data_IF_328372797308
#
_entry.id   IF_328372797308
#
_cell.length_a   1.000
_cell.length_b   1.000
_cell.length_c   1.000
_cell.angle_alpha   90.00
_cell.angle_beta   90.00
_cell.angle_gamma   90.00
#
_symmetry.space_group_name_H-M   'P 1'
#
loop_
_entity.id
_entity.type
_entity.pdbx_description
1 polymer ?
#
# COMPACT_ATOMS: atom_id res chain seq x y z
N UNK A 1 -41.04 -7.52 74.80
CA UNK A 1 -40.61 -6.69 73.92
C UNK A 1 -39.20 -6.85 73.15
N UNK A 2 -39.13 -6.77 71.74
CA UNK A 2 -38.29 -6.68 70.80
C UNK A 2 -36.95 -5.72 71.75
N UNK A 3 -35.77 -5.82 71.75
CA UNK A 3 -34.97 -4.86 71.17
C UNK A 3 -33.53 -5.68 70.66
N UNK A 4 -33.29 -5.50 69.57
CA UNK A 4 -31.94 -5.81 68.41
C UNK A 4 -31.06 -5.12 68.79
N UNK A 5 -29.61 -6.02 69.31
CA UNK A 5 -28.34 -4.62 68.69
C UNK A 5 -27.14 -6.01 68.49
N UNK A 6 -27.11 -5.71 67.14
CA UNK A 6 -26.04 -5.68 66.38
C UNK A 6 -25.26 -6.80 66.86
N UNK A 7 -25.48 -7.93 65.95
CA UNK A 7 -24.78 -9.07 65.47
C UNK A 7 -23.41 -8.38 64.22
N UNK A 8 -22.39 -7.84 65.10
CA UNK A 8 -21.40 -6.86 64.25
C UNK A 8 -20.84 -7.95 63.32
N UNK A 9 -21.02 -6.95 62.00
CA UNK A 9 -21.06 -7.55 60.56
C UNK A 9 -19.22 -7.12 60.55
N UNK A 10 -18.85 -8.60 60.85
CA UNK A 10 -17.49 -9.37 60.33
C UNK A 10 -18.23 -10.43 59.57
N UNK A 11 -18.69 -10.08 58.35
CA UNK A 11 -18.61 -10.82 57.09
C UNK A 11 -16.96 -10.78 56.86
N UNK A 12 -16.39 -11.63 57.38
CA UNK A 12 -14.31 -11.82 57.48
C UNK A 12 -14.86 -11.68 55.81
N UNK A 13 -13.67 -10.82 55.10
CA UNK A 13 -13.55 -10.47 53.74
C UNK A 13 -12.84 -11.68 53.34
N UNK A 14 -13.84 -12.45 52.77
CA UNK A 14 -13.10 -13.65 52.59
C UNK A 14 -12.03 -13.41 51.22
N UNK A 15 -11.29 -13.26 51.52
CA UNK A 15 -9.71 -13.29 50.86
C UNK A 15 -10.08 -14.07 49.68
N UNK A 16 -10.24 -13.31 48.58
CA UNK A 16 -10.14 -14.02 46.91
C UNK A 16 -9.32 -15.30 46.93
N UNK A 17 -10.29 -16.41 46.80
CA UNK A 17 -9.49 -17.90 47.12
C UNK A 17 -8.56 -17.85 46.23
N UNK A 18 -7.39 -18.40 46.90
CA UNK A 18 -5.70 -19.03 45.54
C UNK A 18 -6.56 -19.38 44.23
N UNK A 19 -7.71 -20.17 44.67
CA UNK A 19 -8.09 -20.72 43.22
C UNK A 19 -8.84 -19.81 42.52
N UNK A 20 -9.94 -18.83 42.95
CA UNK A 20 -10.40 -18.14 42.56
C UNK A 20 -9.13 -16.94 41.48
N UNK A 21 -8.15 -16.69 41.77
CA UNK A 21 -6.82 -16.22 41.23
C UNK A 21 -5.98 -17.26 40.49
N UNK A 22 -6.19 -18.63 40.44
CA UNK A 22 -5.65 -19.39 39.32
C UNK A 22 -6.47 -19.50 38.52
N UNK A 23 -8.06 -19.33 38.71
CA UNK A 23 -8.89 -19.45 37.67
C UNK A 23 -8.86 -17.67 37.31
N UNK A 24 -8.85 -16.86 37.01
CA UNK A 24 -8.87 -16.00 35.95
C UNK A 24 -7.81 -15.79 35.88
N UNK A 25 -6.64 -16.13 36.23
CA UNK A 25 -4.76 -15.82 35.58
C UNK A 25 -4.88 -17.00 34.05
N UNK A 26 -5.67 -18.40 34.34
CA UNK A 26 -5.99 -19.22 32.91
C UNK A 26 -6.97 -18.28 32.05
N UNK A 27 -8.14 -17.94 32.30
CA UNK A 27 -9.22 -17.40 31.63
C UNK A 27 -8.46 -16.11 30.95
N UNK A 28 -7.63 -15.12 32.24
CA UNK A 28 -6.87 -14.46 30.71
C UNK A 28 -5.81 -14.60 29.68
N UNK A 29 -4.74 -15.72 30.26
CA UNK A 29 -4.11 -16.11 29.31
C UNK A 29 -4.47 -16.97 28.43
N UNK A 30 -5.55 -17.56 28.29
CA UNK A 30 -6.45 -18.06 27.69
C UNK A 30 -7.18 -16.81 26.07
N UNK A 31 -7.19 -15.73 26.85
CA UNK A 31 -7.97 -14.69 26.22
C UNK A 31 -7.00 -14.02 25.58
N UNK A 32 -5.74 -13.94 25.98
CA UNK A 32 -4.72 -13.04 25.13
C UNK A 32 -4.11 -13.94 24.31
N UNK A 33 -3.94 -15.18 24.45
CA UNK A 33 -3.63 -16.09 22.92
C UNK A 33 -4.61 -16.01 21.99
N UNK A 34 -5.59 -16.30 22.48
CA UNK A 34 -7.08 -15.88 21.40
C UNK A 34 -6.92 -14.27 20.57
N UNK A 35 -6.69 -13.79 21.39
CA UNK A 35 -6.52 -12.53 20.79
C UNK A 35 -4.95 -12.10 19.89
N UNK A 36 -4.05 -12.73 19.77
CA UNK A 36 -2.67 -12.75 19.32
C UNK A 36 -2.88 -13.46 18.17
N UNK A 37 -3.53 -14.60 18.24
CA UNK A 37 -3.54 -15.58 17.20
C UNK A 37 -4.90 -15.06 16.07
N UNK A 38 -5.98 -14.43 16.75
CA UNK A 38 -7.03 -13.76 15.78
C UNK A 38 -5.95 -12.25 15.21
N UNK A 39 -6.13 -11.41 15.96
CA UNK A 39 -5.26 -10.11 15.42
C UNK A 39 -3.54 -10.36 14.91
N UNK A 40 -3.24 -10.50 15.66
CA UNK A 40 -1.38 -10.67 15.26
C UNK A 40 -1.80 -11.54 14.15
N UNK A 41 -2.32 -12.70 13.64
CA UNK A 41 -2.27 -13.19 12.49
C UNK A 41 -3.10 -11.66 11.23
N UNK A 42 -3.66 -11.40 11.32
CA UNK A 42 -4.87 -10.72 10.48
C UNK A 42 -3.71 -9.51 10.19
N UNK A 43 -2.91 -8.88 11.42
CA UNK A 43 -1.84 -7.59 10.97
C UNK A 43 -0.80 -7.93 10.24
N UNK A 44 -0.31 -9.69 10.78
CA UNK A 44 0.94 -9.83 10.13
C UNK A 44 0.71 -10.42 8.81
N UNK A 45 -0.69 -10.75 7.95
CA UNK A 45 -1.21 -11.15 6.95
C UNK A 45 -1.43 -10.22 6.23
N UNK A 46 -1.78 -8.60 6.74
CA UNK A 46 -2.30 -7.97 6.03
C UNK A 46 -0.56 -7.06 5.77
N UNK A 47 0.29 -7.51 6.41
CA UNK A 47 2.09 -6.60 6.38
C UNK A 47 2.71 -7.60 5.33
N UNK A 48 2.30 -9.29 4.99
CA UNK A 48 3.09 -9.79 4.34
C UNK A 48 3.15 -10.10 3.06
N UNK A 49 2.16 -9.07 2.29
CA UNK A 49 2.72 -8.56 0.82
C UNK A 49 3.94 -8.30 0.74
N UNK A 50 4.55 -9.27 -0.54
CA UNK A 50 6.10 -9.00 -0.89
C UNK A 50 6.22 -7.41 -0.85
N UNK A 51 7.33 -7.34 -0.86
CA UNK A 51 8.16 -5.79 -1.17
C UNK A 51 7.90 -5.31 -2.24
N UNK A 52 7.55 -5.91 -3.31
CA UNK A 52 7.41 -5.21 -4.59
C UNK A 52 5.41 -4.87 -4.71
N UNK A 53 4.87 -5.47 -3.94
CA UNK A 53 2.82 -4.87 -3.68
C UNK A 53 2.93 -4.02 -2.82
N UNK A 54 3.59 -3.82 -1.80
CA UNK A 54 3.76 -2.56 -0.88
C UNK A 54 3.76 -1.45 -1.56
N UNK A 55 5.09 -1.53 -2.58
CA UNK A 55 5.61 -0.58 -3.77
C UNK A 55 4.65 -0.18 -4.29
N UNK A 56 3.48 -0.90 -4.97
CA UNK A 56 2.49 -0.71 -6.38
C UNK A 56 1.66 0.24 -5.57
N UNK A 57 1.63 -0.53 -3.96
CA UNK A 57 0.23 0.00 -2.85
C UNK A 57 0.64 1.47 -2.92
N UNK A 58 1.95 1.67 -2.57
CA UNK A 58 2.49 3.31 -2.47
C UNK A 58 2.55 4.04 -3.24
N UNK A 59 2.36 3.38 -4.63
CA UNK A 59 2.16 4.07 -5.80
C UNK A 59 0.83 4.54 -6.01
N UNK A 60 0.09 3.73 -5.95
CA UNK A 60 -1.71 3.73 -5.69
C UNK A 60 -1.73 4.87 -4.56
N UNK A 61 -1.49 4.55 -3.88
CA UNK A 61 -1.98 5.95 -2.23
C UNK A 61 -1.24 7.02 -2.93
N UNK A 62 0.35 7.36 -3.60
CA UNK A 62 0.32 8.77 -3.71
C UNK A 62 -0.56 9.50 -4.59
N UNK A 63 -0.94 8.57 -6.07
CA UNK A 63 -2.00 8.99 -6.88
C UNK A 63 -3.07 9.34 -6.47
N UNK A 64 -3.61 8.78 -5.41
CA UNK A 64 -5.27 8.71 -4.98
C UNK A 64 -4.74 10.04 -4.33
N UNK A 65 -3.72 10.27 -3.10
CA UNK A 65 -3.16 11.45 -2.38
C UNK A 65 -3.16 12.70 -3.65
N UNK A 66 -2.73 12.40 -4.98
CA UNK A 66 -1.88 13.41 -5.54
C UNK A 66 -3.72 13.95 -6.01
N UNK A 67 -4.22 13.13 -6.17
CA UNK A 67 -5.69 13.61 -6.87
C UNK A 67 -6.57 14.46 -5.58
N UNK A 68 -6.96 14.04 -4.49
CA UNK A 68 -7.13 14.44 -3.40
C UNK A 68 -6.50 16.02 -3.16
N UNK A 69 -5.45 16.17 -3.66
CA UNK A 69 -5.17 17.62 -3.15
C UNK A 69 -4.94 18.51 -4.76
N UNK A 70 -4.91 17.91 -5.80
CA UNK A 70 -5.02 18.62 -7.07
C UNK A 70 -6.06 18.75 -7.35
N UNK A 71 -7.16 17.70 -7.50
CA UNK A 71 -8.72 17.70 -8.11
C UNK A 71 -8.30 16.83 -9.52
N UNK A 72 -6.96 16.56 -9.67
CA UNK A 72 -6.58 16.51 -11.24
C UNK A 72 -5.85 15.30 -10.87
N UNK A 73 -5.49 14.21 -11.39
CA UNK A 73 -4.67 12.87 -12.11
C UNK A 73 -3.37 13.59 -12.58
N UNK A 74 -2.20 12.63 -12.31
CA UNK A 74 -0.83 13.50 -12.45
C UNK A 74 -0.40 13.27 -13.67
N UNK A 75 -1.04 12.79 -14.71
CA UNK A 75 -1.19 12.28 -16.14
C UNK A 75 -1.34 14.04 -16.43
N UNK A 76 -2.37 14.53 -15.98
CA UNK A 76 -3.31 15.42 -16.61
C UNK A 76 -2.59 16.91 -15.81
N UNK A 77 -1.97 16.30 -14.85
CA UNK A 77 -1.42 17.81 -14.05
C UNK A 77 -0.17 17.74 -15.04
N UNK A 78 0.78 17.02 -15.19
CA UNK A 78 1.78 16.75 -16.48
C UNK A 78 1.64 17.67 -17.81
N UNK A 79 0.54 16.81 -18.40
CA UNK A 79 -0.26 17.66 -19.48
C UNK A 79 -0.71 18.97 -19.58
N UNK A 80 -0.98 19.64 -18.06
CA UNK A 80 -1.33 20.85 -18.35
C UNK A 80 -0.39 21.95 -18.10
N UNK A 81 0.62 21.12 -17.25
CA UNK A 81 1.93 21.94 -17.80
C UNK A 81 2.76 22.19 -18.83
N UNK A 82 2.10 21.90 -19.52
CA UNK A 82 2.90 22.23 -21.04
C UNK A 82 4.49 21.70 -20.51
N UNK A 83 4.95 20.74 -20.73
CA UNK A 83 6.53 19.97 -20.68
C UNK A 83 6.79 20.34 -22.12
N UNK A 84 7.61 21.06 -22.50
CA UNK A 84 8.57 21.14 -23.70
C UNK A 84 9.30 20.13 -24.05
N UNK A 85 8.12 19.28 -24.87
CA UNK A 85 8.76 17.39 -24.78
C UNK A 85 7.64 16.83 -24.61
N UNK A 86 7.51 15.56 -25.14
CA UNK A 86 6.27 14.55 -25.32
C UNK A 86 5.87 14.34 -24.22
N UNK A 87 4.84 14.18 -23.14
CA UNK A 87 4.48 13.55 -22.52
C UNK A 87 5.00 12.01 -22.31
N UNK A 88 5.95 11.57 -21.55
CA UNK A 88 6.00 10.47 -21.46
C UNK A 88 5.44 9.73 -20.23
N UNK A 89 5.64 8.62 -19.99
CA UNK A 89 5.08 7.61 -18.60
C UNK A 89 6.13 8.26 -17.78
N UNK A 90 7.05 8.57 -17.55
CA UNK A 90 7.94 8.59 -16.66
C UNK A 90 7.72 9.99 -15.76
N UNK A 91 7.49 10.94 -16.68
CA UNK A 91 6.96 12.44 -15.87
C UNK A 91 5.61 12.34 -15.17
N UNK A 92 4.43 11.27 -15.69
CA UNK A 92 3.59 11.05 -15.25
C UNK A 92 3.49 10.35 -13.63
N UNK A 93 4.46 9.87 -13.43
CA UNK A 93 5.14 9.11 -12.05
C UNK A 93 6.03 10.25 -11.48
N UNK A 94 6.93 10.37 -11.95
CA UNK A 94 8.12 11.48 -11.48
C UNK A 94 7.58 12.89 -10.50
N UNK A 95 6.45 13.40 -11.15
CA UNK A 95 5.05 14.55 -10.07
C UNK A 95 5.36 13.88 -8.87
N UNK A 96 4.72 12.30 -8.50
CA UNK A 96 4.63 12.38 -7.68
C UNK A 96 5.78 12.26 -6.32
N UNK A 97 7.45 12.14 -7.35
CA UNK A 97 8.13 12.12 -6.15
C UNK A 97 8.98 12.90 -5.92
N UNK A 98 9.13 14.24 -7.21
CA UNK A 98 9.66 15.58 -6.88
C UNK A 98 9.00 16.68 -7.84
N UNK A 99 8.80 17.75 -6.83
CA UNK A 99 8.13 19.14 -7.78
C UNK A 99 8.75 19.39 -8.80
N UNK A 100 10.48 19.34 -9.12
CA UNK A 100 11.00 19.83 -10.22
C UNK A 100 10.81 18.87 -11.53
N UNK A 101 10.13 18.05 -11.24
CA UNK A 101 9.56 16.59 -12.72
C UNK A 101 9.14 17.46 -13.50
N UNK A 102 8.64 18.75 -13.81
CA UNK A 102 7.69 19.39 -14.58
C UNK A 102 8.08 20.29 -14.99
N UNK A 103 9.05 21.12 -15.81
CA UNK A 103 9.51 22.63 -15.63
C UNK A 103 8.56 23.55 -16.66
N UNK A 104 7.14 23.22 -16.72
CA UNK A 104 5.97 24.46 -16.64
C UNK A 104 5.24 24.70 -16.03
N UNK A 105 4.84 25.94 -16.47
CA UNK A 105 3.83 26.37 -15.12
C UNK A 105 2.03 26.45 -15.33
N UNK A 106 1.40 25.37 -14.38
CA UNK A 106 0.37 24.73 -14.36
C UNK A 106 -0.25 25.63 -13.05
N UNK A 107 -1.56 25.71 -13.36
CA UNK A 107 -2.49 26.27 -11.90
C UNK A 107 -2.55 24.94 -10.70
N UNK A 108 -1.42 24.06 -10.87
CA UNK A 108 -1.62 23.07 -9.82
C UNK A 108 -0.50 23.46 -9.03
N UNK A 109 0.93 23.92 -9.46
CA UNK A 109 2.14 23.68 -9.17
C UNK A 109 2.15 24.71 -7.40
N UNK A 110 1.29 25.65 -7.10
CA UNK A 110 1.65 25.96 -6.36
C UNK A 110 1.10 25.13 -5.03
N UNK A 111 0.55 23.73 -5.01
CA UNK A 111 -0.42 22.77 -4.38
C UNK A 111 0.27 21.78 -4.21
N UNK A 112 1.42 21.46 -5.14
CA UNK A 112 2.51 20.33 -5.33
C UNK A 112 2.95 20.06 -4.40
N UNK A 113 2.55 18.73 -3.70
CA UNK A 113 3.67 17.87 -2.75
C UNK A 113 3.78 16.81 -3.67
N UNK A 114 5.48 16.48 -3.33
CA UNK A 114 6.02 15.29 -3.40
C UNK A 114 5.43 13.97 -2.28
N UNK A 115 4.72 13.02 -2.98
CA UNK A 115 4.11 12.12 -1.88
C UNK A 115 4.66 10.74 -2.01
N UNK A 116 5.11 10.71 -2.67
CA UNK A 116 5.93 9.17 -3.09
C UNK A 116 7.54 9.37 -2.49
N UNK A 117 7.55 8.43 -1.83
CA UNK A 117 9.48 8.91 -0.87
C UNK A 117 9.75 7.11 -1.17
N UNK A 118 11.19 7.21 -1.12
CA UNK A 118 12.13 5.48 -1.24
C UNK A 118 12.32 5.27 -2.15
N UNK A 119 11.80 6.13 -3.56
CA UNK A 119 12.24 5.49 -4.80
C UNK A 119 13.44 6.34 -5.24
N UNK A 120 14.44 5.90 -6.38
CA UNK A 120 15.37 6.64 -6.92
C UNK A 120 14.81 7.50 -7.47
N UNK A 121 15.26 8.90 -7.61
CA UNK A 121 14.68 9.60 -8.74
C UNK A 121 16.51 9.99 -9.80
N UNK A 122 16.13 10.24 -10.83
CA UNK A 122 17.28 11.01 -11.28
C UNK A 122 17.15 12.17 -11.29
N UNK A 123 19.11 12.69 -11.69
CA UNK A 123 19.50 13.69 -10.84
C UNK A 123 18.44 15.33 -11.53
N UNK A 124 17.84 15.21 -12.35
CA UNK A 124 16.91 15.54 -13.57
C UNK A 124 15.65 15.92 -12.82
N UNK A 125 15.30 14.96 -11.76
CA UNK A 125 13.80 14.85 -11.28
C UNK A 125 13.29 14.26 -12.16
N UNK A 126 12.75 14.42 -13.41
CA UNK A 126 12.57 13.23 -14.47
C UNK A 126 11.93 11.93 -14.43
N UNK A 127 12.94 11.07 -13.90
CA UNK A 127 12.51 10.17 -13.88
C UNK A 127 12.48 9.04 -12.32
N UNK A 128 11.54 8.47 -12.36
CA UNK A 128 11.56 7.28 -10.95
C UNK A 128 12.22 6.02 -11.34
N UNK A 129 13.02 5.29 -10.28
CA UNK A 129 13.56 3.85 -10.35
C UNK A 129 13.25 2.87 -9.18
N UNK A 130 12.90 1.72 -9.68
CA UNK A 130 13.28 0.71 -8.34
C UNK A 130 14.68 -0.11 -8.22
N UNK A 131 14.52 -0.53 -7.05
CA UNK A 131 15.81 -1.26 -6.73
C UNK A 131 15.38 -3.32 -6.53
N UNK A 132 14.36 -3.46 -7.41
CA UNK A 132 14.34 -4.97 -7.88
C UNK A 132 14.99 -5.32 -8.61
N UNK A 133 15.92 -6.24 -8.41
CA UNK A 133 16.93 -7.03 -9.50
C UNK A 133 18.13 -5.68 -9.58
N UNK A 134 18.34 -5.54 -11.12
CA UNK A 134 18.84 -4.33 -11.26
C UNK A 134 18.82 -2.87 -11.11
N UNK A 135 17.41 -3.29 -10.99
CA UNK A 135 16.65 -1.78 -10.83
C UNK A 135 16.03 -1.84 -12.20
N UNK A 136 15.00 -0.22 -12.47
CA UNK A 136 14.34 -0.45 -13.69
C UNK A 136 13.48 1.06 -13.86
N UNK A 137 13.41 1.62 -14.73
CA UNK A 137 12.30 2.90 -14.63
C UNK A 137 10.92 2.00 -14.63
N UNK A 138 10.30 3.32 -13.72
CA UNK A 138 9.09 3.50 -13.38
C UNK A 138 8.37 4.35 -14.38
N UNK A 139 7.33 3.92 -15.14
CA UNK A 139 6.31 4.98 -15.80
C UNK A 139 4.56 4.70 -15.70
N UNK A 140 4.33 5.77 -15.92
CA UNK A 140 2.80 5.54 -15.60
C UNK A 140 1.95 5.93 -16.74
N UNK A 141 1.11 5.35 -17.18
CA UNK A 141 0.24 5.64 -18.02
C UNK A 141 -1.58 5.65 -18.00
N UNK A 142 -2.64 6.09 -18.57
CA UNK A 142 -3.48 5.75 -18.69
C UNK A 142 -3.82 4.28 -19.74
N UNK A 143 -4.81 3.33 -19.37
CA UNK A 143 -4.90 2.29 -20.55
C UNK A 143 -6.33 1.49 -19.28
N UNK A 144 -6.50 0.55 -20.51
CA UNK A 144 -8.10 -0.25 -19.98
C UNK A 144 -7.06 -1.78 -19.29
N UNK A 145 -7.46 -2.33 -18.25
CA UNK A 145 -7.32 -3.09 -17.23
C UNK A 145 -8.57 -4.80 -17.34
N UNK A 146 -8.48 -5.30 -17.19
CA UNK A 146 -9.52 -6.89 -17.14
C UNK A 146 -10.60 -6.72 -16.92
N UNK A 147 -11.68 -5.45 -16.35
CA UNK A 147 -12.67 -5.01 -15.82
C UNK A 147 -13.07 -3.67 -16.54
N UNK A 148 -12.66 -3.80 -17.84
CA UNK A 148 -13.02 -3.05 -19.33
C UNK A 148 -12.97 -1.53 -18.92
N UNK A 149 -12.22 -1.03 -17.74
CA UNK A 149 -12.12 0.56 -17.59
C UNK A 149 -10.83 0.72 -17.55
N UNK A 150 -10.94 2.28 -17.95
CA UNK A 150 -9.62 3.21 -17.30
C UNK A 150 -9.02 3.11 -16.28
N UNK A 151 -7.30 3.03 -16.08
CA UNK A 151 -7.01 2.58 -15.20
C UNK A 151 -5.61 3.57 -15.68
N UNK A 152 -5.36 4.41 -14.29
CA UNK A 152 -3.87 4.49 -14.26
C UNK A 152 -2.51 3.41 -14.26
N UNK A 153 -2.16 2.75 -15.38
CA UNK A 153 -1.63 1.71 -15.38
C UNK A 153 0.09 2.02 -14.82
N UNK A 154 0.36 1.48 -14.04
CA UNK A 154 2.00 1.60 -13.57
C UNK A 154 3.22 0.31 -14.51
N UNK A 155 3.49 0.96 -15.35
CA UNK A 155 4.99 -0.03 -15.29
C UNK A 155 6.29 -0.02 -15.08
N UNK A 156 6.51 -1.53 -14.40
CA UNK A 156 8.17 -1.46 -14.23
C UNK A 156 8.50 -2.08 -14.75
N UNK A 157 10.09 -1.77 -15.38
CA UNK A 157 10.76 -2.44 -16.27
C UNK A 157 11.77 -2.92 -15.40
N UNK A 158 12.41 -4.53 -16.19
CA UNK A 158 13.35 -5.07 -15.65
C UNK A 158 13.53 -5.78 -13.83
N UNK A 159 12.07 -5.83 -13.95
CA UNK A 159 11.45 -6.69 -12.56
C UNK A 159 11.86 -8.19 -12.50
N UNK A 160 12.81 -9.08 -11.75
CA UNK A 160 12.77 -10.35 -11.46
C UNK A 160 11.43 -11.12 -11.67
N UNK A 161 10.87 -12.03 -12.29
CA UNK A 161 9.58 -12.92 -12.27
C UNK A 161 9.24 -13.79 -10.46
N UNK A 162 10.52 -14.06 -9.78
CA UNK A 162 10.19 -14.24 -8.59
C UNK A 162 9.55 -12.89 -7.98
N UNK A 163 9.97 -11.38 -8.31
CA UNK A 163 9.55 -10.47 -7.33
C UNK A 163 7.67 -10.57 -7.93
N UNK A 164 7.92 -10.76 -9.29
CA UNK A 164 6.58 -10.39 -9.83
C UNK A 164 4.97 -11.13 -9.13
N UNK A 165 5.58 -12.91 -9.50
CA UNK A 165 4.63 -13.90 -9.51
C UNK A 165 4.51 -13.49 -7.65
N UNK A 166 5.36 -12.83 -6.90
CA UNK A 166 4.96 -13.33 -5.33
C UNK A 166 3.77 -12.02 -5.44
N UNK A 167 4.06 -10.67 -6.35
CA UNK A 167 3.71 -9.70 -5.93
C UNK A 167 2.02 -9.67 -6.43
N UNK A 168 1.58 -10.87 -7.88
CA UNK A 168 0.63 -10.88 -8.56
C UNK A 168 -0.23 -11.86 -6.95
N UNK A 169 0.97 -12.57 -6.56
CA UNK A 169 -0.07 -13.95 -5.89
C UNK A 169 -0.99 -12.93 -4.49
N UNK A 170 -0.10 -12.11 -4.06
CA UNK A 170 -0.10 -11.27 -2.78
C UNK A 170 -1.20 -10.12 -3.31
N UNK A 171 -1.71 -9.55 -4.30
CA UNK A 171 -2.50 -8.76 -5.08
C UNK A 171 -4.10 -9.28 -5.58
N UNK A 172 -3.79 -10.06 -6.25
CA UNK A 172 -4.27 -11.07 -7.10
C UNK A 172 -5.11 -12.54 -6.34
N UNK A 173 -3.87 -13.07 -5.58
CA UNK A 173 -4.78 -14.01 -4.98
C UNK A 173 -4.58 -15.42 -5.90
N UNK A 174 -3.87 -15.48 -7.13
CA UNK A 174 -3.29 -16.21 -8.09
C UNK A 174 -2.51 -15.90 -9.32
N UNK A 175 -1.35 -16.79 -9.37
CA UNK A 175 0.00 -16.83 -10.05
C UNK A 175 -0.56 -16.69 -11.50
N UNK A 176 -0.62 -15.64 -12.44
CA UNK A 176 -1.03 -15.43 -13.65
C UNK A 176 -0.65 -14.74 -14.01
N UNK A 177 -0.29 -14.68 -15.72
CA UNK A 177 0.62 -13.74 -16.43
C UNK A 177 -0.88 -12.37 -17.02
N UNK A 178 -1.98 -12.52 -17.18
CA UNK A 178 -2.67 -11.54 -17.91
C UNK A 178 -4.32 -11.49 -17.10
N UNK A 179 -4.26 -11.77 -15.90
CA UNK A 179 -5.87 -11.47 -15.55
C UNK A 179 -5.47 -11.04 -13.82
N UNK A 180 -6.27 -10.31 -13.41
CA UNK A 180 -6.02 -9.39 -12.58
C UNK A 180 -5.52 -8.29 -12.64
N UNK A 181 -4.64 -7.61 -11.27
CA UNK A 181 -4.13 -5.93 -11.68
C UNK A 181 -3.10 -6.55 -11.82
N UNK A 182 -2.29 -7.17 -11.49
CA UNK A 182 -0.67 -7.64 -12.18
C UNK A 182 -0.55 -8.19 -13.28
N UNK A 183 -0.08 -8.15 -14.16
CA UNK A 183 0.24 -8.05 -15.32
C UNK A 183 1.94 -8.10 -16.00
N UNK A 184 2.50 -9.41 -16.52
CA UNK A 184 3.96 -9.88 -17.14
C UNK A 184 3.39 -10.72 -18.16
N UNK A 185 4.55 -11.09 -18.92
CA UNK A 185 4.91 -11.50 -20.32
C UNK A 185 4.23 -12.91 -20.11
N UNK A 186 5.25 -13.55 -19.31
CA UNK A 186 5.39 -15.08 -19.13
C UNK A 186 5.97 -15.72 -17.51
N UNK A 187 5.56 -17.21 -17.34
CA UNK A 187 6.55 -17.82 -16.55
C UNK A 187 7.92 -18.05 -16.42
N UNK A 188 8.52 -17.85 -17.54
CA UNK A 188 9.80 -18.50 -17.84
C UNK A 188 11.00 -17.21 -17.95
N UNK A 189 10.52 -16.25 -18.43
CA UNK A 189 11.51 -14.89 -18.29
C UNK A 189 11.87 -14.37 -17.18
N UNK A 190 13.18 -14.36 -16.58
CA UNK A 190 13.62 -14.57 -15.43
C UNK A 190 13.44 -13.16 -14.53
N UNK A 191 13.63 -12.11 -15.84
CA UNK A 191 13.56 -10.33 -15.65
C UNK A 191 12.58 -10.28 -16.63
N UNK A 192 11.98 -9.19 -16.38
CA UNK A 192 11.18 -8.85 -17.77
C UNK A 192 10.14 -7.29 -17.13
N UNK A 193 9.53 -6.57 -17.90
CA UNK A 193 8.19 -5.72 -17.55
C UNK A 193 7.26 -6.24 -16.73
N UNK A 194 6.57 -5.45 -15.80
CA UNK A 194 5.58 -5.70 -15.49
C UNK A 194 4.53 -4.62 -15.53
N UNK A 195 3.02 -4.58 -15.37
CA UNK A 195 2.31 -3.89 -15.31
C UNK A 195 1.35 -3.73 -13.84
N UNK A 196 0.65 -2.65 -13.60
CA UNK A 196 -0.26 -3.02 -12.43
C UNK A 196 -1.06 -1.99 -12.73
N UNK A 197 -2.48 -2.34 -12.63
CA UNK A 197 -3.84 -1.34 -12.65
C UNK A 197 -4.08 -1.05 -11.25
N UNK A 198 -3.32 0.26 -11.34
CA UNK A 198 -3.90 1.44 -10.34
C UNK A 198 -4.97 1.61 -9.80
N UNK A 199 -5.02 2.80 -9.67
CA UNK A 199 -6.03 3.92 -9.64
C UNK A 199 -7.25 3.73 -11.00
N UNK A 200 -8.44 3.24 -10.51
CA UNK A 200 -9.42 3.57 -11.51
C UNK A 200 -9.84 5.41 -12.08
N UNK A 201 -9.65 5.22 -12.97
CA UNK A 201 -9.49 6.81 -13.68
C UNK A 201 -12.10 6.87 -14.40
N UNK A 202 -12.73 7.68 -13.09
CA UNK A 202 -13.86 7.86 -13.19
C UNK A 202 -14.11 9.31 -13.70
#
# INVERSE_FOLDING_TARGET
MKKTSLNNYMKKAAGYTIDQTILIVAVIAVLITLIIASVGWDLLNRTSGTKLASYLKQIEESNGGFYARQGVWPHIAVDDAGVIGTPNGEHNIAVLAAQDSVSGTNQYNERWKPLLSGFDISSNGEQVSHQFGSGGVISQQTGTCDDGKTHLIITMEDVPLTEITNADETIDGEIDESAGRVQYTDLVTDIQDMTYCANLLN
#
